data_IF_172950839470
#
_entry.id   IF_172950839470
#
_cell.length_a   1.000
_cell.length_b   1.000
_cell.length_c   1.000
_cell.angle_alpha   90.00
_cell.angle_beta   90.00
_cell.angle_gamma   90.00
#
_symmetry.space_group_name_H-M   'P 1'
#
loop_
_entity.id
_entity.type
_entity.pdbx_description
1 polymer ?
#
# COMPACT_ATOMS: atom_id res chain seq x y z
N UNK A 1 -0.09 -9.56 -12.47
CA UNK A 1 -1.01 -9.69 -11.36
C UNK A 1 -0.76 -11.33 -11.14
N UNK A 2 -0.84 -11.25 -9.22
CA UNK A 2 -0.95 -12.38 -8.96
C UNK A 2 -2.27 -13.28 -8.81
N UNK A 3 -1.74 -14.57 -8.55
CA UNK A 3 -3.26 -15.26 -8.81
C UNK A 3 -3.03 -16.46 -8.10
N UNK A 4 -4.52 -16.82 -7.07
CA UNK A 4 -4.13 -17.72 -6.26
C UNK A 4 -2.88 -18.35 -5.23
N UNK A 5 -3.35 -17.16 -4.69
CA UNK A 5 -2.19 -16.98 -3.37
C UNK A 5 -3.08 -15.86 -2.03
N UNK A 6 -2.64 -16.03 -0.42
CA UNK A 6 -3.35 -15.33 0.09
C UNK A 6 -1.71 -14.98 0.70
N UNK A 7 -0.50 -15.07 0.64
CA UNK A 7 0.54 -14.25 0.22
C UNK A 7 0.96 -13.66 -0.79
N UNK A 8 0.93 -12.81 -1.15
CA UNK A 8 0.87 -11.78 -2.88
C UNK A 8 2.27 -11.65 -2.47
N UNK A 9 3.29 -11.59 -2.87
CA UNK A 9 4.53 -10.72 -3.22
C UNK A 9 4.50 -10.06 -4.89
N UNK A 10 3.84 -8.58 -4.39
CA UNK A 10 4.05 -7.30 -6.08
C UNK A 10 5.13 -7.08 -6.41
N UNK A 11 6.23 -6.51 -5.10
CA UNK A 11 7.70 -5.90 -5.96
C UNK A 11 7.77 -5.22 -6.82
N UNK A 12 6.28 -4.14 -6.46
CA UNK A 12 6.13 -2.80 -7.75
C UNK A 12 7.09 -1.87 -7.07
N UNK A 13 7.24 -1.00 -7.63
CA UNK A 13 7.99 0.76 -7.45
C UNK A 13 6.81 1.43 -8.06
N UNK A 14 6.48 2.28 -7.19
CA UNK A 14 5.63 3.46 -8.09
C UNK A 14 6.16 5.31 -7.66
N UNK A 15 6.67 5.88 -8.49
CA UNK A 15 6.89 7.13 -8.14
C UNK A 15 6.52 8.28 -8.21
N UNK A 16 6.58 9.09 -7.29
CA UNK A 16 5.05 10.55 -7.75
C UNK A 16 6.20 11.12 -7.46
N UNK A 17 6.26 12.56 -8.60
CA UNK A 17 6.86 13.82 -8.28
C UNK A 17 5.90 14.75 -7.46
N UNK A 18 6.35 15.20 -6.62
CA UNK A 18 5.77 16.65 -5.39
C UNK A 18 6.58 17.95 -5.89
N UNK A 19 5.97 18.93 -5.96
CA UNK A 19 6.47 20.39 -5.51
C UNK A 19 6.66 20.79 -4.73
N UNK A 20 6.20 20.03 -3.35
CA UNK A 20 6.07 20.29 -1.90
C UNK A 20 6.70 19.08 -1.52
N UNK A 21 7.01 19.33 0.47
CA UNK A 21 7.20 17.76 0.45
C UNK A 21 5.67 17.74 1.77
N UNK A 22 5.74 16.36 1.99
CA UNK A 22 4.31 16.11 1.85
C UNK A 22 4.15 15.99 3.27
N UNK A 23 4.21 16.79 4.10
CA UNK A 23 4.11 17.03 5.50
C UNK A 23 2.59 16.88 5.70
N UNK A 24 1.64 17.35 5.78
CA UNK A 24 0.36 17.16 6.12
C UNK A 24 -0.77 15.79 5.58
N UNK A 25 -0.08 15.32 4.43
CA UNK A 25 -0.11 14.06 3.11
C UNK A 25 -0.09 12.70 4.02
N UNK A 26 -1.24 12.08 3.46
CA UNK A 26 -1.38 10.33 3.77
C UNK A 26 -1.37 9.66 2.45
N UNK A 27 -0.34 8.09 2.54
CA UNK A 27 -0.96 7.61 1.64
C UNK A 27 -1.59 6.56 1.74
N UNK A 28 -2.78 6.14 1.25
CA UNK A 28 -3.76 4.84 1.11
C UNK A 28 -3.55 4.23 0.38
N UNK A 29 -3.10 2.93 1.02
CA UNK A 29 -3.32 1.16 0.27
C UNK A 29 -4.18 0.51 0.42
N UNK A 30 -5.27 0.35 -0.38
CA UNK A 30 -6.26 -0.24 -0.68
C UNK A 30 -5.79 -1.94 -1.02
N UNK A 31 -5.75 -2.69 -0.56
CA UNK A 31 -6.01 -4.57 -0.81
C UNK A 31 -7.35 -5.05 -1.39
N UNK A 32 -7.15 -5.01 -3.28
CA UNK A 32 -8.60 -5.45 -3.88
C UNK A 32 -8.30 -6.98 -4.18
N UNK A 33 -9.12 -7.63 -3.76
CA UNK A 33 -9.66 -9.05 -4.77
C UNK A 33 -9.60 -9.15 -6.00
N UNK A 34 -9.43 -10.04 -6.44
CA UNK A 34 -9.44 -10.19 -8.10
C UNK A 34 -10.74 -11.23 -7.77
N UNK A 35 -11.66 -10.44 -9.12
CA UNK A 35 -12.75 -11.33 -9.64
C UNK A 35 -12.41 -13.05 -10.46
N UNK A 36 -12.72 -14.26 -9.56
CA UNK A 36 -12.10 -15.02 -10.21
C UNK A 36 -13.54 -15.69 -11.29
N UNK A 37 -12.98 -15.79 -12.77
CA UNK A 37 -13.58 -16.12 -13.54
C UNK A 37 -15.06 -16.09 -14.19
N UNK A 38 -15.99 -16.56 -14.52
CA UNK A 38 -17.28 -15.85 -14.54
C UNK A 38 -18.40 -15.65 -13.28
N UNK A 39 -17.47 -15.32 -11.77
CA UNK A 39 -18.26 -15.01 -11.21
C UNK A 39 -18.91 -13.80 -10.99
N UNK A 40 -19.82 -13.88 -10.44
CA UNK A 40 -20.75 -11.96 -10.37
C UNK A 40 -20.42 -11.69 -9.22
N UNK A 41 -19.21 -12.61 -8.36
CA UNK A 41 -18.59 -11.34 -7.22
C UNK A 41 -18.09 -10.17 -7.85
N UNK A 42 -18.31 -8.65 -7.29
CA UNK A 42 -17.42 -7.99 -7.55
C UNK A 42 -15.97 -7.91 -6.61
N UNK A 43 -14.78 -7.11 -7.02
CA UNK A 43 -13.72 -7.26 -6.35
C UNK A 43 -14.63 -6.47 -5.00
N UNK A 44 -13.82 -7.04 -4.03
CA UNK A 44 -13.72 -6.77 -2.56
C UNK A 44 -13.03 -6.16 -1.95
N UNK A 45 -12.81 -5.14 -1.23
CA UNK A 45 -11.60 -4.84 -0.49
C UNK A 45 -11.21 -5.86 0.98
N UNK A 46 -9.88 -6.10 0.85
CA UNK A 46 -9.02 -6.93 1.82
C UNK A 46 -8.60 -6.60 2.81
N UNK A 47 -9.03 -5.29 2.72
CA UNK A 47 -8.35 -4.07 3.66
C UNK A 47 -7.57 -2.95 3.25
N UNK A 48 -7.51 -1.79 4.24
CA UNK A 48 -6.66 -0.92 3.54
C UNK A 48 -5.65 -0.36 4.84
N UNK A 49 -4.65 0.61 4.30
CA UNK A 49 -3.81 1.12 5.43
C UNK A 49 -3.36 2.38 4.73
N UNK A 50 -3.32 2.96 6.46
CA UNK A 50 -3.18 4.89 5.89
C UNK A 50 -1.91 4.90 6.74
N UNK A 51 -0.97 5.73 5.91
CA UNK A 51 0.23 5.92 6.40
C UNK A 51 0.73 6.98 6.29
N UNK A 52 1.06 8.12 7.09
CA UNK A 52 1.84 9.41 7.11
C UNK A 52 2.74 9.56 6.36
N UNK A 53 3.07 10.68 5.46
CA UNK A 53 4.26 11.00 4.26
C UNK A 53 5.13 11.66 5.43
N UNK A 54 4.64 12.38 6.67
CA UNK A 54 5.58 13.41 7.24
C UNK A 54 6.84 12.65 8.23
N UNK A 55 6.48 11.02 8.56
CA UNK A 55 7.55 10.53 8.86
C UNK A 55 8.77 9.99 7.67
N UNK A 56 8.33 9.62 6.79
CA UNK A 56 9.10 9.21 5.51
C UNK A 56 9.85 10.45 5.15
N UNK A 57 9.19 11.48 5.22
CA UNK A 57 9.69 12.71 4.44
C UNK A 57 11.11 13.43 5.99
N UNK A 58 10.90 13.14 7.12
CA UNK A 58 11.83 13.59 8.05
C UNK A 58 12.62 11.99 8.18
N UNK A 59 12.54 11.03 8.13
CA UNK A 59 13.63 9.86 8.16
C UNK A 59 14.23 9.67 7.15
N UNK A 60 13.87 9.95 5.67
CA UNK A 60 14.61 9.51 4.59
C UNK A 60 13.60 8.13 4.01
N UNK A 61 13.61 7.48 4.41
CA UNK A 61 12.85 6.33 4.19
C UNK A 61 12.08 5.45 5.64
N UNK A 62 11.14 5.01 5.24
CA UNK A 62 10.32 3.59 5.85
C UNK A 62 10.28 2.27 5.39
N UNK A 63 10.92 1.37 5.92
CA UNK A 63 10.53 0.01 5.43
C UNK A 63 10.26 -0.93 6.42
N UNK A 64 8.59 -1.25 6.77
CA UNK A 64 7.74 -1.36 7.74
C UNK A 64 6.49 -2.39 7.17
N UNK A 65 6.07 -3.13 7.74
CA UNK A 65 5.20 -4.17 7.77
C UNK A 65 3.78 -3.44 8.42
N UNK A 66 2.65 -3.21 7.71
CA UNK A 66 1.38 -2.51 8.44
C UNK A 66 0.49 -3.45 9.24
N UNK A 67 -0.19 -3.87 9.92
CA UNK A 67 -1.78 -4.24 9.73
C UNK A 67 -2.81 -3.66 8.76
N UNK A 68 -3.75 -4.57 8.07
CA UNK A 68 -4.30 -3.75 6.93
C UNK A 68 -5.67 -3.91 8.44
N UNK A 69 -6.16 -2.31 8.03
CA UNK A 69 -7.56 -1.97 8.82
C UNK A 69 -8.44 -2.64 8.19
N UNK A 70 -9.42 -3.10 8.46
CA UNK A 70 -10.63 -3.83 8.40
C UNK A 70 -10.52 -5.15 7.17
N UNK A 71 -9.42 -5.72 8.06
CA UNK A 71 -8.39 -7.23 7.57
C UNK A 71 -8.40 -8.00 9.02
N UNK A 72 -8.89 -9.01 9.11
CA UNK A 72 -8.69 -10.57 10.11
C UNK A 72 -7.11 -10.23 10.43
N UNK A 73 -6.67 -10.72 9.69
CA UNK A 73 -5.31 -11.05 10.02
C UNK A 73 -3.96 -10.62 8.59
N UNK A 74 -4.78 -9.68 7.86
CA UNK A 74 -4.07 -8.99 6.72
C UNK A 74 -2.91 -8.24 6.77
N UNK A 75 -1.29 -7.97 6.77
CA UNK A 75 -0.74 -7.61 6.60
C UNK A 75 -0.16 -7.08 5.26
N UNK A 76 0.60 -5.85 5.22
CA UNK A 76 1.16 -5.37 3.95
C UNK A 76 2.51 -4.81 4.68
N UNK A 77 3.54 -4.94 3.24
CA UNK A 77 5.00 -4.62 3.81
C UNK A 77 5.51 -3.82 2.68
N UNK A 78 5.70 -3.00 2.98
CA UNK A 78 5.95 -1.38 2.22
C UNK A 78 7.56 -0.69 2.56
N UNK A 79 7.93 -0.83 1.00
CA UNK A 79 9.11 0.11 1.49
C UNK A 79 8.95 1.48 1.04
N UNK A 80 8.79 3.16 1.15
CA UNK A 80 8.51 4.42 0.69
C UNK A 80 9.95 4.94 1.16
N UNK A 81 10.80 5.94 0.00
CA UNK A 81 11.70 6.77 0.05
C UNK A 81 11.26 8.35 -0.09
N UNK A 82 11.91 8.91 0.48
CA UNK A 82 11.77 10.15 0.03
C UNK A 82 12.93 10.89 -0.34
N UNK A 83 13.36 11.43 -1.65
CA UNK A 83 14.48 12.10 -2.52
C UNK A 83 14.01 13.50 -2.64
N UNK A 84 14.89 14.18 -2.14
CA UNK A 84 14.96 15.46 -2.79
C UNK A 84 16.02 15.31 -3.52
N UNK A 85 15.69 16.38 -4.82
CA UNK A 85 16.94 16.69 -5.95
C UNK A 85 17.50 17.52 -5.55
#
# INVERSE_FOLDING_TARGET
MIKRTRDPCWNKEFQFMLDEAPLEDMIHIEIMSKRFGFSFHSKESLGHVDINLADVVYNGRINEKYHLINSRNGVIHVDIRWKTI
#
